data_IF_089733644595
#
_entry.id   IF_089733644595
#
_cell.length_a   1.000
_cell.length_b   1.000
_cell.length_c   1.000
_cell.angle_alpha   90.00
_cell.angle_beta   90.00
_cell.angle_gamma   90.00
#
_symmetry.space_group_name_H-M   'P 1'
#
loop_
_entity.id
_entity.type
_entity.pdbx_description
1 polymer ?
#
# COMPACT_ATOMS: atom_id res chain seq x y z
N UNK A 1 -5.99 35.71 -4.96
CA UNK A 1 -5.03 36.21 -4.59
C UNK A 1 -4.90 37.50 -3.37
N UNK A 2 -4.65 36.93 -2.34
CA UNK A 2 -3.95 37.71 -1.46
C UNK A 2 -2.36 37.47 -0.98
N UNK A 3 -1.58 38.83 -0.80
CA UNK A 3 -0.11 38.87 -1.16
C UNK A 3 0.52 38.47 -0.19
N UNK A 4 1.37 37.61 -0.04
CA UNK A 4 2.98 36.95 0.38
C UNK A 4 3.37 38.31 1.62
N UNK A 5 2.41 39.54 1.91
CA UNK A 5 3.29 40.66 2.88
C UNK A 5 2.64 40.50 4.22
N UNK A 6 1.44 39.90 4.42
CA UNK A 6 0.98 39.85 5.89
C UNK A 6 1.81 38.92 6.84
N UNK A 7 2.88 37.97 6.42
CA UNK A 7 3.18 36.99 7.72
C UNK A 7 4.85 37.82 8.23
N UNK A 8 5.24 39.09 7.69
CA UNK A 8 6.43 39.44 8.23
C UNK A 8 6.01 40.54 9.43
N UNK A 9 4.75 41.03 9.55
CA UNK A 9 4.84 41.52 10.48
C UNK A 9 4.37 41.16 11.76
N UNK A 10 4.14 40.14 12.20
CA UNK A 10 4.00 39.45 13.71
C UNK A 10 5.29 39.29 14.05
N UNK A 11 6.39 39.35 13.69
CA UNK A 11 7.49 38.75 14.51
C UNK A 11 8.49 39.93 14.92
N UNK A 12 7.85 41.16 14.61
CA UNK A 12 9.06 42.40 14.91
C UNK A 12 8.34 43.54 15.97
N UNK A 13 7.88 43.08 17.07
CA UNK A 13 6.58 43.32 18.10
C UNK A 13 7.43 42.87 19.64
N UNK A 14 8.03 42.02 19.58
CA UNK A 14 8.57 41.42 20.67
C UNK A 14 10.24 41.92 21.62
N UNK A 15 10.94 42.74 20.64
CA UNK A 15 11.85 43.32 20.92
C UNK A 15 12.08 44.63 20.54
N UNK A 16 12.01 45.80 21.05
CA UNK A 16 12.11 47.04 21.74
C UNK A 16 12.51 47.22 23.00
N UNK A 17 13.25 47.21 23.61
CA UNK A 17 13.48 47.92 24.76
C UNK A 17 13.89 49.24 24.85
N UNK A 18 13.40 50.02 25.73
CA UNK A 18 13.49 51.02 25.97
C UNK A 18 14.39 51.37 27.24
N UNK A 19 15.25 52.25 26.86
CA UNK A 19 16.61 52.50 27.38
C UNK A 19 15.76 53.93 28.54
N UNK A 20 16.19 53.52 29.98
CA UNK A 20 15.78 54.41 31.26
C UNK A 20 16.87 54.67 31.24
N UNK A 21 17.32 56.17 31.92
CA UNK A 21 18.55 56.35 32.82
C UNK A 21 18.94 55.90 34.09
N UNK A 22 19.88 55.86 34.67
CA UNK A 22 20.75 56.12 35.63
C UNK A 22 20.38 57.30 36.62
N UNK A 23 20.04 57.01 37.64
CA UNK A 23 20.02 58.17 38.61
C UNK A 23 20.64 56.80 39.84
N UNK A 24 21.81 57.44 40.80
CA UNK A 24 22.64 56.81 41.69
C UNK A 24 21.73 57.18 42.99
N UNK A 25 21.06 55.87 43.69
CA UNK A 25 20.82 56.10 44.99
C UNK A 25 22.07 54.77 46.14
N UNK A 26 22.35 55.44 47.00
CA UNK A 26 22.99 54.58 47.94
C UNK A 26 22.52 53.26 48.84
N UNK A 27 23.41 52.35 49.42
CA UNK A 27 22.91 50.76 50.25
C UNK A 27 22.11 51.07 51.24
N UNK A 28 20.88 50.47 51.56
CA UNK A 28 19.62 49.96 52.44
C UNK A 28 20.60 48.86 52.23
N UNK A 29 21.08 48.21 53.40
CA UNK A 29 20.82 46.70 54.24
C UNK A 29 19.84 46.10 54.17
N UNK A 30 18.95 45.11 53.47
CA UNK A 30 17.72 44.03 53.62
C UNK A 30 18.23 42.92 53.44
N UNK A 31 18.07 42.08 54.77
CA UNK A 31 18.09 40.77 54.82
C UNK A 31 16.75 39.95 53.97
N UNK A 32 17.05 39.67 52.91
CA UNK A 32 15.90 38.33 52.31
C UNK A 32 16.50 37.87 51.15
N UNK A 33 17.00 36.33 51.59
CA UNK A 33 17.63 35.54 50.78
C UNK A 33 17.40 34.59 50.73
N UNK A 34 17.04 34.04 51.89
CA UNK A 34 17.38 32.44 51.70
C UNK A 34 15.71 31.60 51.12
N UNK A 35 15.12 32.79 51.62
CA UNK A 35 13.49 31.69 50.90
C UNK A 35 12.87 31.80 49.62
N UNK A 36 13.90 32.59 48.69
CA UNK A 36 13.99 32.79 47.34
C UNK A 36 14.40 31.58 46.19
N UNK A 37 15.46 31.35 46.79
CA UNK A 37 15.98 30.55 45.66
C UNK A 37 16.06 29.26 46.34
N UNK A 38 15.56 28.50 47.54
CA UNK A 38 14.68 27.77 47.81
C UNK A 38 13.31 26.92 46.63
N UNK A 39 13.01 28.49 46.35
CA UNK A 39 11.84 27.87 45.41
C UNK A 39 11.89 28.04 43.68
N UNK A 40 12.62 28.64 43.11
CA UNK A 40 13.67 28.91 42.25
C UNK A 40 14.28 27.06 41.82
N UNK A 41 15.09 26.73 42.83
CA UNK A 41 15.64 25.50 42.90
C UNK A 41 14.52 23.61 42.82
N UNK A 42 13.47 24.53 43.63
CA UNK A 42 12.03 23.18 43.40
C UNK A 42 11.23 23.50 42.05
N UNK A 43 11.14 24.66 41.12
CA UNK A 43 10.62 25.10 40.60
C UNK A 43 11.86 24.42 39.04
N UNK A 44 12.88 24.23 39.00
CA UNK A 44 13.71 23.75 38.13
C UNK A 44 13.78 22.33 38.52
N UNK A 45 13.79 21.73 39.30
CA UNK A 45 13.65 20.76 39.41
C UNK A 45 12.17 20.02 39.30
N UNK A 46 11.60 20.21 39.76
CA UNK A 46 9.71 20.09 38.85
C UNK A 46 9.84 20.24 37.46
N UNK A 47 10.28 21.32 36.38
CA UNK A 47 10.65 21.22 35.32
C UNK A 47 11.50 20.32 34.69
N UNK A 48 12.58 19.30 35.45
CA UNK A 48 13.23 18.31 34.54
C UNK A 48 12.50 16.99 34.88
N UNK A 49 11.70 16.75 36.00
CA UNK A 49 10.92 15.53 36.12
C UNK A 49 9.68 15.57 35.01
N UNK A 50 9.22 16.23 34.11
CA UNK A 50 8.56 16.20 33.13
C UNK A 50 8.69 15.91 31.42
N UNK A 51 10.08 15.75 31.69
CA UNK A 51 10.81 15.66 30.62
C UNK A 51 10.76 14.20 30.00
N UNK A 52 10.44 13.24 30.56
CA UNK A 52 10.47 11.75 29.75
C UNK A 52 9.45 11.12 29.95
N UNK A 53 8.55 11.89 29.17
CA UNK A 53 7.12 10.59 28.65
C UNK A 53 7.54 9.70 27.49
N UNK A 54 7.47 8.22 27.76
CA UNK A 54 8.00 7.58 26.56
C UNK A 54 7.26 7.96 25.56
N UNK A 55 7.65 8.11 24.22
CA UNK A 55 6.51 8.46 23.24
C UNK A 55 5.62 7.09 23.34
N UNK A 56 4.80 7.39 23.43
CA UNK A 56 3.54 6.64 23.01
C UNK A 56 3.71 5.48 21.83
N UNK A 57 3.80 4.07 22.06
CA UNK A 57 4.14 3.26 21.37
C UNK A 57 3.51 2.91 19.81
N UNK A 58 3.60 2.72 18.69
CA UNK A 58 3.37 3.26 17.58
C UNK A 58 2.51 2.37 17.47
N UNK A 59 0.90 2.34 17.14
CA UNK A 59 0.18 1.35 16.76
C UNK A 59 0.13 1.28 15.21
N UNK A 60 -1.11 -0.09 15.01
CA UNK A 60 -1.62 -0.06 13.35
C UNK A 60 -2.65 0.31 13.57
N UNK A 61 -3.47 1.39 12.54
CA UNK A 61 -4.61 2.00 12.41
C UNK A 61 -5.32 0.58 12.21
N UNK A 62 -6.63 0.48 12.81
CA UNK A 62 -7.66 -0.05 12.51
C UNK A 62 -8.58 0.52 11.05
N UNK A 63 -8.63 -0.67 10.10
CA UNK A 63 -9.68 -0.47 8.82
C UNK A 63 -10.91 -0.69 8.73
N UNK A 64 -10.97 0.89 8.60
CA UNK A 64 -12.31 0.70 8.87
C UNK A 64 -12.82 1.89 7.25
N UNK A 65 -12.02 1.29 6.33
CA UNK A 65 -12.61 2.28 4.93
C UNK A 65 -13.56 1.68 4.63
N UNK A 66 -14.89 2.85 3.93
CA UNK A 66 -15.89 3.15 3.65
C UNK A 66 -16.70 2.24 5.03
N UNK A 67 -16.93 2.39 6.62
CA UNK A 67 -17.56 2.26 6.62
C UNK A 67 -17.20 2.93 8.07
N UNK A 68 -18.73 3.75 8.73
CA UNK A 68 -18.71 5.05 9.96
C UNK A 68 -17.98 4.78 10.65
N UNK A 69 -17.15 5.49 11.14
CA UNK A 69 -16.29 4.35 12.48
C UNK A 69 -17.30 4.77 13.53
N UNK A 70 -17.90 5.40 13.27
CA UNK A 70 -19.31 5.65 14.49
C UNK A 70 -20.27 4.48 14.97
N UNK A 71 -20.29 3.21 13.67
CA UNK A 71 -20.75 1.99 13.89
C UNK A 71 -20.35 1.22 14.57
N UNK A 72 -18.70 1.63 14.84
CA UNK A 72 -18.04 0.41 15.33
C UNK A 72 -18.10 0.68 16.86
N UNK A 73 -18.83 -0.07 18.02
CA UNK A 73 -18.53 0.18 19.35
C UNK A 73 -17.52 0.36 19.62
N UNK A 74 -17.08 1.29 21.19
CA UNK A 74 -15.85 0.87 22.00
C UNK A 74 -15.10 -0.58 22.07
N UNK A 75 -16.20 -1.33 22.49
CA UNK A 75 -16.07 -2.51 23.48
C UNK A 75 -15.46 -3.69 21.89
N UNK A 76 -16.25 -3.56 20.63
CA UNK A 76 -15.77 -4.02 19.60
C UNK A 76 -14.37 -3.93 18.87
N UNK A 77 -13.96 -2.71 18.97
CA UNK A 77 -12.87 -1.96 18.62
C UNK A 77 -11.50 -2.61 19.48
N UNK A 78 -12.03 -2.70 20.42
CA UNK A 78 -11.04 -3.16 22.02
C UNK A 78 -10.71 -3.98 22.06
N UNK A 79 -12.28 -5.24 21.28
CA UNK A 79 -11.83 -6.59 21.30
C UNK A 79 -11.15 -7.06 20.02
N UNK A 80 -11.47 -5.83 18.86
CA UNK A 80 -10.29 -6.19 17.71
C UNK A 80 -9.29 -6.34 17.87
N UNK A 81 -8.83 -5.23 18.26
CA UNK A 81 -7.43 -4.23 18.41
C UNK A 81 -6.74 -5.10 19.56
N UNK A 82 -7.00 -5.56 20.47
CA UNK A 82 -6.45 -6.85 21.52
C UNK A 82 -6.09 -8.10 20.72
N UNK A 83 -7.35 -8.53 20.22
CA UNK A 83 -6.93 -9.97 19.31
C UNK A 83 -5.51 -9.88 18.67
N UNK A 84 -5.56 -8.91 17.78
CA UNK A 84 -4.52 -8.25 16.68
C UNK A 84 -3.51 -8.20 17.13
N UNK A 85 -3.46 -7.40 18.25
CA UNK A 85 -1.73 -7.08 18.99
C UNK A 85 -1.41 -8.52 19.45
N UNK A 86 -2.29 -9.29 20.03
CA UNK A 86 -2.32 -10.58 20.99
C UNK A 86 -1.73 -11.46 19.94
N UNK A 87 -1.84 -11.74 19.08
CA UNK A 87 -1.74 -12.57 17.79
C UNK A 87 -0.24 -11.82 16.83
N UNK A 88 -0.46 -10.96 16.57
CA UNK A 88 0.67 -9.91 15.50
C UNK A 88 1.33 -8.70 16.23
N UNK A 89 1.38 -8.90 17.04
CA UNK A 89 2.22 -7.51 17.85
C UNK A 89 1.76 -6.26 17.48
N UNK A 90 2.82 -5.38 17.53
CA UNK A 90 2.91 -4.29 17.18
C UNK A 90 4.17 -3.70 15.92
N UNK A 91 3.73 -2.60 15.12
CA UNK A 91 4.11 -2.44 14.36
C UNK A 91 5.92 -1.83 14.69
N UNK A 92 6.27 -2.34 16.08
CA UNK A 92 7.55 -2.05 16.41
C UNK A 92 7.98 -3.59 17.10
N UNK A 93 7.08 -4.27 17.19
CA UNK A 93 7.30 -5.61 17.78
C UNK A 93 6.15 -6.84 17.16
N UNK A 94 6.61 -6.99 16.06
CA UNK A 94 5.44 -7.94 15.14
C UNK A 94 6.27 -9.31 15.67
N UNK A 95 5.17 -9.63 16.02
CA UNK A 95 4.41 -11.10 16.18
C UNK A 95 4.09 -12.08 15.12
N UNK A 96 4.50 -13.29 15.09
CA UNK A 96 4.04 -14.58 14.19
C UNK A 96 3.48 -15.06 15.11
N UNK A 97 1.95 -15.39 14.50
CA UNK A 97 1.12 -16.47 14.66
C UNK A 97 1.20 -17.57 14.84
N UNK A 98 0.89 -18.44 16.01
CA UNK A 98 1.34 -20.16 15.56
C UNK A 98 0.50 -20.40 14.28
N UNK A 99 1.36 -21.67 13.44
CA UNK A 99 0.86 -22.21 12.05
C UNK A 99 1.11 -20.91 11.32
N UNK A 100 1.76 -19.84 11.31
CA UNK A 100 2.26 -18.85 10.37
C UNK A 100 3.93 -19.21 9.89
N UNK A 101 4.33 -19.40 8.25
CA UNK A 101 5.42 -19.54 8.50
C UNK A 101 6.41 -18.03 7.85
N UNK A 102 6.75 -17.51 8.52
CA UNK A 102 6.97 -16.00 8.27
C UNK A 102 8.43 -16.04 8.97
N UNK A 103 9.27 -15.61 8.53
CA UNK A 103 11.13 -15.46 9.04
C UNK A 103 11.27 -14.30 9.78
N UNK A 104 11.07 -14.61 11.38
CA UNK A 104 11.05 -13.48 12.53
C UNK A 104 12.42 -13.04 12.28
N UNK A 105 13.67 -13.08 12.11
CA UNK A 105 14.62 -12.11 12.10
C UNK A 105 14.82 -11.80 10.58
N UNK A 106 14.41 -11.49 9.71
CA UNK A 106 13.72 -10.43 8.45
C UNK A 106 12.61 -9.61 8.93
N UNK A 107 12.16 -10.18 9.76
CA UNK A 107 10.46 -9.39 10.06
C UNK A 107 10.96 -7.98 10.85
N UNK A 108 11.72 -8.65 11.86
CA UNK A 108 12.83 -7.89 12.91
C UNK A 108 13.57 -6.54 12.10
N UNK A 109 14.35 -7.18 10.95
CA UNK A 109 14.91 -5.89 10.20
C UNK A 109 14.37 -4.92 9.84
N UNK A 110 13.24 -5.28 9.29
CA UNK A 110 11.94 -4.45 8.37
C UNK A 110 11.12 -3.60 9.19
N UNK A 111 10.86 -3.94 11.05
CA UNK A 111 9.94 -3.26 11.44
C UNK A 111 10.71 -2.47 12.65
N UNK A 112 9.95 -1.61 13.71
CA UNK A 112 10.75 -0.74 14.42
C UNK A 112 11.15 0.17 13.89
N UNK A 113 11.57 1.37 14.51
CA UNK A 113 11.87 2.53 14.38
C UNK A 113 13.25 2.48 13.83
N UNK A 114 13.81 3.31 12.34
CA UNK A 114 14.88 3.49 11.63
C UNK A 114 16.04 3.59 12.87
N UNK A 115 17.15 2.49 12.65
CA UNK A 115 18.29 2.35 13.47
C UNK A 115 19.28 1.53 13.31
N UNK A 116 19.84 1.10 14.26
CA UNK A 116 20.61 -0.20 14.29
C UNK A 116 20.19 -0.61 15.84
N UNK A 117 20.39 -1.76 15.92
CA UNK A 117 19.83 -2.72 17.11
C UNK A 117 21.33 -2.85 18.27
N UNK A 118 21.17 -3.36 19.14
CA UNK A 118 22.13 -3.77 20.20
C UNK A 118 23.34 -4.50 19.28
N UNK A 119 23.17 -5.43 18.19
CA UNK A 119 23.92 -6.14 17.70
C UNK A 119 24.52 -5.82 16.39
N UNK A 120 24.06 -4.40 16.77
CA UNK A 120 24.74 -3.43 15.10
C UNK A 120 23.75 -4.08 13.88
N UNK A 121 22.54 -4.50 13.73
CA UNK A 121 22.16 -5.07 12.62
C UNK A 121 21.28 -3.92 12.46
N UNK A 122 20.45 -3.40 11.01
CA UNK A 122 19.79 -2.45 10.87
C UNK A 122 18.68 -3.03 11.09
N UNK A 123 17.40 -1.97 11.35
CA UNK A 123 16.12 -2.24 11.98
C UNK A 123 15.50 -0.76 11.10
N UNK A 124 13.45 -1.09 11.14
CA UNK A 124 13.26 0.12 10.55
C UNK A 124 13.26 0.58 9.04
N UNK A 125 13.81 -0.83 8.32
CA UNK A 125 13.43 -0.46 6.86
C UNK A 125 12.18 -0.29 6.46
N UNK A 126 11.00 -0.67 6.19
CA UNK A 126 10.02 -0.68 6.35
C UNK A 126 9.26 1.44 6.40
N UNK A 127 9.90 1.46 7.52
CA UNK A 127 9.49 2.97 7.79
C UNK A 127 10.45 3.65 6.88
N UNK A 128 11.81 3.36 6.94
CA UNK A 128 12.53 4.44 6.41
C UNK A 128 12.78 4.10 4.75
N UNK A 129 11.85 3.30 3.92
CA UNK A 129 11.95 3.04 3.02
C UNK A 129 10.22 2.92 2.07
N UNK A 130 9.51 2.66 2.94
CA UNK A 130 8.02 2.50 2.86
C UNK A 130 7.12 2.90 3.15
N UNK A 131 6.68 3.40 4.70
CA UNK A 131 6.01 4.23 5.28
C UNK A 131 5.27 5.79 4.77
N UNK A 132 6.32 6.25 4.02
CA UNK A 132 6.35 7.31 3.35
C UNK A 132 4.97 7.42 2.54
N UNK A 133 4.57 6.57 1.56
CA UNK A 133 3.63 6.34 0.92
C UNK A 133 2.51 5.19 1.32
N UNK A 134 2.87 3.79 1.76
CA UNK A 134 2.12 2.85 2.55
C UNK A 134 1.82 2.47 3.61
N UNK A 135 1.86 4.02 4.67
CA UNK A 135 1.64 3.75 5.49
C UNK A 135 2.02 2.48 6.64
N UNK A 136 2.07 3.22 8.11
CA UNK A 136 2.81 2.25 8.89
C UNK A 136 2.24 1.02 9.14
N UNK A 137 0.60 1.23 9.09
CA UNK A 137 -0.10 0.00 8.82
C UNK A 137 0.03 -0.48 7.82
N UNK A 138 0.47 -0.14 6.76
CA UNK A 138 0.51 -0.86 5.34
C UNK A 138 -0.77 -0.55 4.52
N UNK A 139 -1.41 0.89 5.18
CA UNK A 139 -3.12 1.34 4.61
C UNK A 139 -2.79 1.94 3.21
N UNK A 140 -2.03 2.21 2.47
CA UNK A 140 -1.29 2.92 1.38
C UNK A 140 -2.00 4.48 1.77
N UNK A 141 -2.02 4.95 3.07
CA UNK A 141 -1.99 6.14 2.95
C UNK A 141 -0.99 6.55 3.71
N UNK A 142 -0.25 6.17 3.73
CA UNK A 142 1.12 7.36 3.89
C UNK A 142 0.97 8.92 3.60
N UNK A 143 1.99 9.76 4.52
CA UNK A 143 1.72 11.11 4.72
C UNK A 143 2.11 12.04 3.08
N UNK A 144 2.35 11.03 2.16
CA UNK A 144 2.93 11.41 0.49
C UNK A 144 1.65 10.92 -0.11
N UNK A 145 0.89 9.94 0.62
CA UNK A 145 -0.01 9.37 -0.23
C UNK A 145 -0.88 10.08 -1.37
N UNK A 146 -1.89 11.37 -0.62
CA UNK A 146 -3.08 12.06 -1.48
C UNK A 146 -2.08 12.75 -2.62
N UNK A 147 -0.95 12.77 -2.73
CA UNK A 147 -0.08 13.61 -3.96
C UNK A 147 -0.34 12.32 -5.27
N UNK A 148 -0.07 11.06 -4.77
CA UNK A 148 0.20 10.08 -5.85
C UNK A 148 -0.96 9.68 -6.71
N UNK A 149 -0.81 9.88 -7.66
CA UNK A 149 -1.57 8.88 -8.63
C UNK A 149 -0.79 7.45 -9.58
N UNK A 150 -1.17 6.45 -9.63
CA UNK A 150 -2.80 6.34 -8.47
C UNK A 150 -2.10 5.85 -7.46
N UNK A 151 -2.63 5.67 -6.05
CA UNK A 151 -2.63 5.50 -4.22
C UNK A 151 -1.63 4.22 -4.29
N UNK A 152 -0.55 4.42 -3.10
CA UNK A 152 0.07 3.41 -2.85
C UNK A 152 -0.95 2.19 -3.04
N UNK A 153 -0.14 0.86 -2.71
CA UNK A 153 -1.17 -0.16 -2.51
C UNK A 153 -1.60 -0.08 -0.98
N UNK A 154 -2.94 -0.62 -0.82
CA UNK A 154 -2.91 -1.14 0.51
C UNK A 154 -2.70 -2.68 0.75
N UNK A 155 -2.18 -2.56 1.44
CA UNK A 155 -1.58 -4.03 1.98
C UNK A 155 -2.37 -5.00 2.57
N UNK A 156 -3.69 -4.37 3.31
CA UNK A 156 -4.30 -4.62 4.42
C UNK A 156 -5.43 -6.00 3.50
N UNK A 157 -5.56 -5.73 1.98
CA UNK A 157 -6.32 -6.70 1.28
C UNK A 157 -5.63 -7.46 0.83
N UNK A 158 -4.52 -7.97 1.32
CA UNK A 158 -3.43 -9.18 0.65
C UNK A 158 -3.62 -9.36 -1.32
N UNK A 159 -3.85 -8.46 -1.65
CA UNK A 159 -4.54 -8.09 -3.29
C UNK A 159 -3.62 -6.92 -3.96
N UNK A 160 -2.78 -7.89 -4.76
CA UNK A 160 -1.44 -6.91 -5.28
C UNK A 160 -1.57 -7.14 -6.89
N UNK A 161 -1.01 -6.10 -8.09
CA UNK A 161 -1.71 -6.00 -8.96
C UNK A 161 -0.79 -6.83 -9.93
N UNK A 162 0.79 -6.81 -10.14
CA UNK A 162 1.50 -7.36 -10.71
C UNK A 162 1.95 -8.67 -10.44
N UNK A 163 0.91 -9.79 -10.23
CA UNK A 163 1.43 -10.96 -10.04
C UNK A 163 1.67 -11.55 -11.48
N UNK A 164 2.59 -12.67 -11.18
CA UNK A 164 2.36 -13.94 -12.51
C UNK A 164 1.38 -15.21 -11.89
N UNK A 165 0.56 -15.02 -10.53
CA UNK A 165 -0.47 -16.14 -10.21
C UNK A 165 -1.82 -15.45 -10.94
N UNK A 166 -2.37 -16.82 -11.05
CA UNK A 166 -3.88 -16.62 -11.45
C UNK A 166 -4.96 -16.05 -10.64
N UNK A 167 -6.21 -15.57 -11.09
CA UNK A 167 -7.03 -14.74 -10.48
C UNK A 167 -7.46 -15.91 -9.25
N UNK A 168 -7.23 -15.15 -7.67
CA UNK A 168 -7.86 -15.99 -6.68
C UNK A 168 -6.62 -16.35 -5.86
N UNK A 169 -4.79 -16.39 -6.70
CA UNK A 169 -4.06 -16.78 -6.11
C UNK A 169 -3.29 -15.33 -5.24
N UNK A 170 -3.21 -16.10 -4.71
CA UNK A 170 -1.90 -14.63 -3.78
C UNK A 170 -0.57 -14.49 -4.60
N UNK A 171 0.15 -13.34 -4.59
CA UNK A 171 1.66 -13.43 -5.06
C UNK A 171 2.22 -14.21 -4.90
N UNK A 172 3.42 -14.94 -5.37
CA UNK A 172 4.74 -15.49 -4.96
C UNK A 172 5.73 -14.49 -4.05
N UNK A 173 6.68 -14.88 -3.66
CA UNK A 173 7.71 -14.11 -3.19
C UNK A 173 8.40 -13.71 -4.37
N UNK A 174 8.49 -14.01 -5.39
CA UNK A 174 9.44 -13.73 -6.42
C UNK A 174 8.56 -12.76 -7.08
N UNK A 175 6.97 -12.33 -7.53
CA UNK A 175 5.91 -11.18 -7.83
C UNK A 175 6.51 -9.93 -7.16
N UNK A 176 6.44 -9.93 -5.12
CA UNK A 176 6.67 -9.03 -4.54
C UNK A 176 8.60 -8.62 -4.81
N UNK A 177 9.50 -9.21 -4.75
CA UNK A 177 10.57 -9.16 -5.18
C UNK A 177 10.79 -8.26 -6.77
N UNK A 178 10.30 -8.90 -7.15
CA UNK A 178 10.39 -7.87 -8.57
C UNK A 178 9.78 -6.36 -8.53
N UNK A 179 8.37 -6.73 -8.32
CA UNK A 179 8.30 -5.13 -8.02
C UNK A 179 8.41 -4.42 -7.16
N UNK A 180 9.47 -4.71 -5.96
CA UNK A 180 10.43 -4.01 -5.03
C UNK A 180 11.39 -3.58 -5.57
N UNK A 181 12.15 -4.53 -6.53
CA UNK A 181 13.55 -4.30 -7.23
C UNK A 181 13.18 -3.27 -8.09
N UNK A 182 12.16 -3.28 -9.45
CA UNK A 182 12.28 -2.42 -10.01
C UNK A 182 11.47 -1.39 -10.10
N UNK A 183 10.37 -1.23 -8.89
CA UNK A 183 9.43 -0.09 -8.76
C UNK A 183 8.40 -0.62 -10.12
N UNK A 184 7.52 0.65 -9.42
CA UNK A 184 6.50 0.44 -11.22
C UNK A 184 6.59 1.56 -12.17
N UNK A 185 7.28 1.83 -12.87
CA UNK A 185 7.14 2.71 -13.72
C UNK A 185 6.46 3.73 -14.23
N UNK A 186 6.38 5.10 -14.35
CA UNK A 186 5.14 5.46 -14.63
C UNK A 186 4.45 6.04 -12.92
N UNK A 187 4.90 5.70 -12.15
CA UNK A 187 4.38 6.05 -10.89
C UNK A 187 5.35 6.34 -9.48
N UNK A 188 4.37 6.80 -8.65
CA UNK A 188 5.22 7.61 -7.43
C UNK A 188 6.24 6.08 -7.30
N UNK A 189 5.82 4.71 -7.07
CA UNK A 189 6.99 3.88 -6.59
C UNK A 189 8.51 3.67 -7.14
N UNK A 190 9.13 4.15 -6.31
CA UNK A 190 11.09 4.24 -7.45
C UNK A 190 11.60 2.55 -7.48
N UNK A 191 12.51 2.42 -7.82
CA UNK A 191 13.36 1.18 -7.71
C UNK A 191 14.26 0.86 -6.51
N UNK A 192 13.75 -0.02 -5.72
CA UNK A 192 14.98 -0.45 -4.87
C UNK A 192 16.03 -1.46 -4.89
N UNK A 193 16.31 -1.53 -6.16
CA UNK A 193 17.49 -2.37 -6.98
C UNK A 193 18.87 -2.15 -5.69
N UNK A 194 19.17 -0.96 -5.48
CA UNK A 194 20.46 -0.83 -5.43
C UNK A 194 20.37 -1.55 -3.53
N UNK A 195 19.53 -1.68 -2.94
CA UNK A 195 19.08 -2.68 -1.56
C UNK A 195 20.25 -3.95 -1.63
N UNK A 196 20.82 -4.39 -0.32
CA UNK A 196 20.98 -5.46 -0.16
C UNK A 196 20.21 -6.56 -0.39
N UNK A 197 20.69 -7.31 -1.08
CA UNK A 197 19.12 -8.98 -1.04
C UNK A 197 18.55 -8.57 0.26
N UNK A 198 19.21 -9.29 1.16
CA UNK A 198 18.59 -9.52 2.62
C UNK A 198 17.97 -8.43 2.81
N UNK A 199 17.52 -7.07 2.93
CA UNK A 199 16.70 -5.88 2.63
C UNK A 199 15.75 -6.20 2.11
N UNK A 200 15.97 -6.39 1.10
CA UNK A 200 14.92 -6.66 -0.14
C UNK A 200 14.02 -8.20 0.69
N UNK A 201 14.48 -8.97 1.20
CA UNK A 201 13.98 -10.02 1.73
C UNK A 201 12.87 -9.83 2.77
N UNK A 202 13.61 -8.90 3.65
CA UNK A 202 12.97 -8.11 4.90
C UNK A 202 11.52 -7.38 4.55
N UNK A 203 11.91 -6.40 3.76
CA UNK A 203 10.71 -5.83 2.99
C UNK A 203 10.00 -6.92 2.72
N UNK A 204 10.22 -7.93 2.10
CA UNK A 204 9.07 -8.60 1.32
C UNK A 204 8.47 -9.45 2.71
N UNK A 205 9.25 -9.78 3.36
CA UNK A 205 8.62 -10.73 4.35
C UNK A 205 7.51 -10.06 5.16
N UNK A 206 8.04 -8.49 5.41
CA UNK A 206 7.16 -7.45 6.24
C UNK A 206 5.79 -7.02 5.24
N UNK A 207 6.24 -7.10 4.46
CA UNK A 207 4.91 -6.66 3.19
C UNK A 207 3.57 -7.90 3.40
N UNK A 208 4.33 -9.41 3.32
CA UNK A 208 3.02 -10.42 3.61
C UNK A 208 2.58 -10.43 4.82
N UNK A 209 3.72 -9.91 5.58
CA UNK A 209 3.25 -10.33 7.21
C UNK A 209 1.88 -8.63 7.45
N UNK A 210 2.04 -7.48 6.63
CA UNK A 210 1.24 -6.71 6.69
C UNK A 210 -0.16 -7.19 6.35
N UNK A 211 -0.37 -7.99 5.39
CA UNK A 211 -1.11 -8.10 4.18
C UNK A 211 -2.18 -9.27 5.13
N UNK A 212 -1.14 -10.47 6.22
CA UNK A 212 -1.73 -11.47 6.83
C UNK A 212 -2.37 -11.19 7.72
N UNK A 213 -1.98 -9.53 8.63
CA UNK A 213 -2.73 -9.75 9.27
C UNK A 213 -4.03 -8.52 9.26
N UNK A 214 -3.48 -8.20 8.17
CA UNK A 214 -4.93 -7.21 7.64
C UNK A 214 -5.83 -8.03 6.98
N UNK A 215 -5.88 -9.32 6.40
CA UNK A 215 -6.48 -10.19 5.82
C UNK A 215 -7.54 -10.70 7.49
N UNK A 216 -6.93 -10.88 8.44
CA UNK A 216 -7.17 -11.23 9.67
C UNK A 216 -8.54 -10.16 10.25
N UNK A 217 -7.42 -9.10 10.00
CA UNK A 217 -8.43 -7.74 10.66
C UNK A 217 -9.82 -7.64 9.97
N UNK A 218 -9.77 -7.74 8.18
CA UNK A 218 -10.96 -7.82 7.82
C UNK A 218 -11.99 -8.64 8.28
N UNK A 219 -11.08 -9.89 8.56
CA UNK A 219 -12.16 -11.04 8.95
C UNK A 219 -13.03 -10.59 10.49
N UNK A 220 -11.78 -10.28 11.20
CA UNK A 220 -12.60 -9.77 12.31
C UNK A 220 -13.39 -8.88 12.25
N UNK A 221 -13.43 -7.74 11.75
CA UNK A 221 -14.33 -6.56 11.47
C UNK A 221 -15.52 -7.10 10.62
N UNK A 222 -15.82 -8.12 9.89
CA UNK A 222 -16.73 -8.74 9.23
C UNK A 222 -17.40 -9.32 10.44
N UNK A 223 -17.21 -10.45 11.32
CA UNK A 223 -17.47 -10.93 12.38
C UNK A 223 -17.99 -10.50 13.49
N UNK A 224 -17.53 -9.15 13.61
CA UNK A 224 -17.52 -8.82 14.95
C UNK A 224 -18.69 -7.21 14.67
N UNK A 225 -18.39 -6.77 13.51
CA UNK A 225 -19.50 -5.55 13.40
C UNK A 225 -20.43 -6.22 12.19
N UNK A 226 -20.23 -5.98 11.31
CA UNK A 226 -21.21 -6.93 10.20
C UNK A 226 -22.12 -8.22 10.51
N UNK A 227 -21.88 -8.61 11.25
CA UNK A 227 -22.59 -10.32 11.79
C UNK A 227 -22.67 -9.76 13.04
N UNK A 228 -22.34 -8.86 13.95
CA UNK A 228 -22.54 -9.02 15.32
C UNK A 228 -22.41 -10.12 16.32
N UNK A 229 -21.22 -10.71 16.42
CA UNK A 229 -20.71 -11.91 16.89
C UNK A 229 -20.75 -11.47 18.24
N UNK A 230 -20.88 -12.12 19.21
CA UNK A 230 -20.78 -12.39 20.70
C UNK A 230 -19.24 -12.20 21.48
N UNK A 231 -19.06 -10.81 22.42
CA UNK A 231 -17.59 -10.84 22.87
C UNK A 231 -17.69 -11.57 24.19
N UNK A 232 -16.73 -11.87 24.46
CA UNK A 232 -15.07 -11.67 23.96
C UNK A 232 -14.83 -12.94 22.69
N UNK A 233 -14.21 -12.42 21.71
CA UNK A 233 -13.74 -13.70 20.96
C UNK A 233 -12.35 -14.64 21.50
N UNK A 234 -12.73 -15.66 20.81
CA UNK A 234 -11.98 -17.11 20.82
C UNK A 234 -10.73 -16.94 20.37
N UNK A 235 -9.58 -16.83 20.85
CA UNK A 235 -8.22 -17.14 19.83
C UNK A 235 -8.21 -18.24 19.02
N UNK A 236 -8.23 -19.52 19.47
CA UNK A 236 -8.41 -20.45 18.92
C UNK A 236 -8.94 -20.41 18.02
N UNK A 237 -10.84 -19.89 17.99
CA UNK A 237 -10.93 -20.04 16.65
C UNK A 237 -10.79 -19.12 15.49
N UNK A 238 -10.17 -17.77 16.15
CA UNK A 238 -9.43 -16.88 15.27
C UNK A 238 -8.32 -17.59 14.26
N UNK A 239 -7.32 -18.17 15.14
CA UNK A 239 -6.24 -18.34 14.92
C UNK A 239 -6.34 -19.78 13.51
N UNK A 240 -7.88 -20.38 13.73
CA UNK A 240 -8.61 -21.50 13.26
C UNK A 240 -9.23 -21.30 11.68
N UNK A 241 -9.96 -20.26 11.79
CA UNK A 241 -10.84 -19.64 11.02
C UNK A 241 -10.61 -18.54 9.83
N UNK A 242 -9.54 -17.88 10.68
CA UNK A 242 -8.60 -16.65 9.63
C UNK A 242 -7.48 -16.60 9.56
N UNK A 243 -6.38 -17.47 10.70
CA UNK A 243 -5.28 -16.50 10.23
C UNK A 243 -4.82 -17.73 9.43
N UNK A 244 -4.90 -19.02 9.88
CA UNK A 244 -4.54 -20.38 9.03
C UNK A 244 -5.02 -20.56 7.66
N UNK A 245 -6.25 -20.11 7.31
CA UNK A 245 -6.66 -20.07 5.59
C UNK A 245 -5.77 -18.83 5.02
N UNK A 246 -5.74 -17.55 5.71
CA UNK A 246 -4.74 -16.88 5.14
C UNK A 246 -3.73 -17.38 4.73
N UNK A 247 -2.77 -17.95 6.14
CA UNK A 247 -1.78 -17.53 5.85
C UNK A 247 -1.47 -19.05 4.92
N UNK A 248 -2.38 -20.08 4.99
CA UNK A 248 -1.81 -20.90 4.05
C UNK A 248 -2.62 -20.26 1.98
N UNK A 249 -3.42 -19.94 2.08
CA UNK A 249 -3.38 -19.18 1.06
C UNK A 249 -2.06 -17.90 0.37
N UNK A 250 -1.22 -18.33 1.20
CA UNK A 250 -0.05 -16.96 0.58
C UNK A 250 1.07 -18.10 0.32
N UNK A 251 0.97 -19.18 1.25
CA UNK A 251 1.90 -20.80 0.96
C UNK A 251 1.56 -21.65 -0.49
N UNK A 252 0.17 -21.22 -0.53
CA UNK A 252 -0.20 -22.10 -1.79
C UNK A 252 0.36 -21.99 -3.97
N UNK A 253 0.83 -21.34 -3.68
CA UNK A 253 1.20 -20.79 -5.21
C UNK A 253 2.91 -21.07 -4.91
N UNK A 254 3.88 -21.19 -3.75
CA UNK A 254 5.21 -21.57 -3.68
C UNK A 254 5.05 -22.70 -3.53
N UNK A 255 4.13 -23.60 -2.69
CA UNK A 255 3.71 -25.12 -2.80
C UNK A 255 3.45 -25.80 -3.96
N UNK A 256 2.73 -25.40 -4.63
CA UNK A 256 2.26 -25.78 -5.94
C UNK A 256 2.43 -24.77 -7.33
N UNK A 257 3.61 -24.44 -7.53
CA UNK A 257 3.35 -23.13 -8.44
C UNK A 257 3.34 -23.67 -10.15
N UNK A 258 3.22 -25.04 -10.39
CA UNK A 258 2.42 -25.48 -11.55
C UNK A 258 1.04 -25.33 -11.65
N UNK A 259 0.49 -25.25 -10.73
CA UNK A 259 -1.33 -24.69 -10.71
C UNK A 259 -1.34 -23.49 -10.43
N UNK A 260 -0.71 -22.48 -9.52
CA UNK A 260 -1.04 -21.46 -10.00
C UNK A 260 -0.23 -20.28 -10.19
N UNK A 261 0.75 -20.68 -10.87
CA UNK A 261 1.69 -19.89 -11.84
C UNK A 261 2.17 -19.69 -12.80
N UNK A 262 1.37 -18.68 -13.42
CA UNK A 262 1.42 -18.48 -14.75
C UNK A 262 3.02 -18.43 -15.47
N UNK A 263 3.27 -19.13 -15.91
CA UNK A 263 5.18 -19.34 -16.92
C UNK A 263 4.94 -19.11 -18.03
N UNK A 264 4.85 -17.51 -18.89
CA UNK A 264 4.59 -17.08 -20.65
C UNK A 264 5.91 -17.96 -21.03
N UNK A 265 5.29 -19.21 -22.13
CA UNK A 265 6.04 -19.90 -23.13
C UNK A 265 6.25 -18.63 -24.51
N UNK A 266 7.01 -18.09 -24.87
CA UNK A 266 7.24 -16.80 -25.63
C UNK A 266 6.99 -17.84 -27.27
N UNK A 267 6.91 -17.86 -28.43
CA UNK A 267 6.63 -18.45 -29.46
C UNK A 267 7.86 -17.83 -30.59
N UNK A 268 8.79 -18.76 -30.90
CA UNK A 268 9.61 -18.41 -31.70
C UNK A 268 9.17 -17.78 -33.09
N UNK A 269 8.87 -16.51 -33.68
CA UNK A 269 8.42 -16.67 -34.66
C UNK A 269 9.44 -15.76 -36.11
N UNK A 270 9.13 -16.03 -36.63
CA UNK A 270 9.95 -15.06 -38.27
C UNK A 270 8.94 -13.89 -38.18
N UNK A 271 9.63 -13.14 -39.38
CA UNK A 271 8.92 -11.97 -39.13
C UNK A 271 8.03 -11.68 -40.33
N UNK A 272 7.41 -12.68 -41.17
CA UNK A 272 6.28 -13.37 -41.38
C UNK A 272 5.13 -13.37 -40.32
N UNK A 273 5.66 -14.39 -39.73
CA UNK A 273 4.49 -15.07 -38.62
C UNK A 273 4.30 -14.12 -37.43
N UNK A 274 5.39 -12.95 -37.47
CA UNK A 274 4.89 -11.99 -35.70
C UNK A 274 3.99 -11.32 -36.68
N UNK A 275 4.24 -10.70 -38.07
CA UNK A 275 3.41 -9.40 -38.71
C UNK A 275 1.62 -10.23 -38.44
N UNK A 276 1.88 -11.83 -39.15
CA UNK A 276 0.58 -12.35 -38.85
C UNK A 276 -0.07 -12.39 -37.16
N UNK A 277 0.67 -12.69 -36.37
CA UNK A 277 0.41 -12.42 -35.43
C UNK A 277 -0.64 -11.41 -35.04
N UNK A 278 0.38 -10.24 -34.98
CA UNK A 278 0.01 -8.65 -34.96
C UNK A 278 -1.01 -8.98 -35.39
N UNK A 279 -1.42 -8.89 -36.49
CA UNK A 279 -3.02 -8.87 -37.11
C UNK A 279 -4.12 -9.79 -36.55
N UNK A 280 -3.81 -10.67 -36.22
CA UNK A 280 -4.91 -11.53 -35.47
C UNK A 280 -5.23 -10.45 -34.03
N UNK A 281 -3.80 -10.24 -33.42
CA UNK A 281 -4.52 -9.48 -32.14
C UNK A 281 -4.99 -8.57 -31.76
N UNK A 282 -4.63 -7.79 -33.34
CA UNK A 282 -5.97 -6.77 -33.65
C UNK A 282 -7.00 -6.71 -33.36
N UNK A 283 -7.14 -7.77 -34.46
CA UNK A 283 -8.81 -8.50 -34.97
C UNK A 283 -9.26 -9.05 -32.56
N UNK A 284 -8.21 -9.60 -32.39
CA UNK A 284 -8.96 -9.86 -30.74
C UNK A 284 -8.81 -8.79 -29.74
N UNK A 285 -8.02 -7.52 -30.02
CA UNK A 285 -8.51 -6.44 -29.56
C UNK A 285 -9.74 -5.64 -29.81
N UNK A 286 -10.26 -5.78 -30.88
CA UNK A 286 -11.21 -5.10 -30.90
C UNK A 286 -13.07 -6.31 -31.24
N UNK A 287 -12.33 -7.53 -30.91
CA UNK A 287 -13.68 -8.52 -30.75
C UNK A 287 -14.30 -8.09 -29.32
N UNK A 288 -15.89 -8.44 -29.43
CA UNK A 288 -16.65 -7.87 -28.08
C UNK A 288 -16.41 -8.91 -26.72
N UNK A 289 -15.68 -10.27 -26.99
CA UNK A 289 -15.51 -11.25 -26.07
C UNK A 289 -14.14 -10.26 -25.21
N UNK A 290 -13.32 -9.71 -26.16
CA UNK A 290 -12.10 -9.31 -24.94
C UNK A 290 -12.36 -7.82 -25.10
N UNK A 291 -13.54 -7.22 -25.11
CA UNK A 291 -13.38 -6.07 -24.45
C UNK A 291 -12.52 -4.62 -24.25
N UNK A 292 -11.27 -5.11 -24.75
CA UNK A 292 -10.04 -4.40 -25.12
C UNK A 292 -10.32 -2.82 -25.04
N UNK A 293 -10.69 -2.75 -26.07
CA UNK A 293 -11.52 -1.10 -26.53
C UNK A 293 -12.50 -0.24 -25.80
N UNK A 294 -13.45 -1.05 -24.87
CA UNK A 294 -14.14 -0.03 -23.85
C UNK A 294 -13.51 0.76 -22.57
N UNK A 295 -12.06 0.29 -22.43
CA UNK A 295 -11.13 0.99 -21.72
C UNK A 295 -10.03 1.62 -22.43
N UNK A 296 -9.41 0.76 -23.04
CA UNK A 296 -8.27 1.15 -23.59
C UNK A 296 -8.70 2.14 -25.50
N UNK A 297 -9.66 2.27 -25.91
CA UNK A 297 -9.64 2.86 -26.80
C UNK A 297 -9.48 2.43 -28.03
N UNK A 298 -9.52 2.47 -28.96
CA UNK A 298 -9.86 1.74 -30.43
C UNK A 298 -7.96 1.78 -30.91
N UNK A 299 -7.34 2.60 -30.62
CA UNK A 299 -5.76 2.68 -30.83
C UNK A 299 -5.12 2.73 -29.76
N UNK A 300 -5.45 2.01 -28.39
CA UNK A 300 -4.51 1.86 -27.42
C UNK A 300 -4.31 2.90 -26.76
N UNK A 301 -4.84 4.35 -26.80
CA UNK A 301 -4.56 5.77 -26.05
C UNK A 301 -5.16 5.50 -24.54
N UNK A 302 -5.79 4.34 -23.77
CA UNK A 302 -6.68 4.60 -22.89
C UNK A 302 -7.54 5.73 -23.00
N UNK A 303 -8.36 5.86 -23.76
CA UNK A 303 -9.27 6.65 -24.08
C UNK A 303 -10.92 5.99 -24.53
N UNK A 304 -10.96 5.00 -24.18
CA UNK A 304 -12.26 4.31 -24.37
C UNK A 304 -13.08 4.85 -23.77
N UNK A 305 -14.71 4.36 -23.97
CA UNK A 305 -16.00 4.81 -23.17
C UNK A 305 -15.98 4.85 -21.80
N UNK A 306 -15.52 3.61 -21.40
CA UNK A 306 -15.68 3.16 -20.19
C UNK A 306 -14.59 3.86 -19.12
N UNK A 307 -15.00 5.42 -18.15
CA UNK A 307 -14.31 5.89 -17.42
C UNK A 307 -14.52 5.90 -15.80
N UNK A 308 -15.54 5.18 -15.36
CA UNK A 308 -15.95 5.06 -14.27
C UNK A 308 -15.40 3.89 -13.33
N UNK A 309 -14.11 3.94 -13.53
CA UNK A 309 -12.41 2.52 -13.07
C UNK A 309 -12.36 3.27 -12.14
N UNK A 310 -11.99 2.28 -10.82
CA UNK A 310 -11.13 2.05 -9.31
C UNK A 310 -10.79 1.30 -9.17
N UNK A 311 -9.65 1.30 -8.38
CA UNK A 311 -9.19 0.33 -7.29
C UNK A 311 -10.65 -0.35 -6.47
N UNK A 312 -10.57 -1.24 -6.04
CA UNK A 312 -11.30 -2.49 -5.14
C UNK A 312 -11.68 -1.44 -4.37
N UNK A 313 -10.18 -1.26 -3.01
CA UNK A 313 -10.49 -0.95 -1.96
C UNK A 313 -10.87 0.63 -2.27
N UNK A 314 -10.42 1.56 -3.12
CA UNK A 314 -11.61 3.21 -3.22
C UNK A 314 -11.85 2.99 -4.31
N UNK A 315 -13.00 2.70 -4.07
CA UNK A 315 -14.13 3.35 -5.28
C UNK A 315 -15.68 3.17 -4.54
N UNK A 316 -16.52 3.67 -5.55
CA UNK A 316 -17.76 4.08 -4.61
C UNK A 316 -18.71 2.34 -4.51
N UNK A 317 -19.28 2.35 -3.38
CA UNK A 317 -20.32 1.34 -3.40
C UNK A 317 -21.20 0.47 -4.48
N UNK A 318 -21.91 -0.04 -4.99
CA UNK A 318 -22.29 -0.39 -6.51
C UNK A 318 -24.06 -0.37 -5.53
N UNK A 319 -25.38 0.42 -5.97
CA UNK A 319 -26.22 0.45 -6.02
C UNK A 319 -26.54 1.56 -4.83
N UNK A 320 -25.65 2.52 -4.59
CA UNK A 320 -25.66 3.54 -3.56
C UNK A 320 -25.93 5.17 -4.24
N UNK A 321 -26.74 6.17 -4.36
CA UNK A 321 -26.70 7.16 -4.84
C UNK A 321 -25.40 7.68 -5.11
N UNK A 322 -25.61 9.26 -5.49
CA UNK A 322 -24.14 9.93 -5.61
C UNK A 322 -23.79 10.72 -4.39
N UNK A 323 -24.91 11.10 -3.72
CA UNK A 323 -25.39 11.77 -2.13
C UNK A 323 -24.53 10.84 -0.91
N UNK A 324 -25.30 9.72 -1.53
CA UNK A 324 -24.90 8.17 -0.77
C UNK A 324 -23.28 8.48 -0.51
N UNK A 325 -22.48 8.16 -1.83
CA UNK A 325 -21.41 7.74 -2.11
C UNK A 325 -20.53 9.11 -1.59
N UNK A 326 -21.46 10.69 -1.69
CA UNK A 326 -20.12 11.23 -1.12
C UNK A 326 -20.13 11.40 0.42
N UNK A 327 -20.85 10.70 0.84
CA UNK A 327 -20.94 10.07 2.38
C UNK A 327 -20.10 9.63 2.72
N UNK A 328 -20.27 8.52 2.01
CA UNK A 328 -19.33 6.95 2.25
C UNK A 328 -17.93 7.41 1.79
N UNK A 329 -17.41 8.38 1.42
CA UNK A 329 -16.36 8.46 0.50
C UNK A 329 -15.63 9.94 1.80
N UNK A 330 -16.24 10.03 2.60
CA UNK A 330 -16.16 10.42 4.27
C UNK A 330 -14.97 9.87 5.03
N UNK A 331 -15.64 8.59 4.71
CA UNK A 331 -14.64 6.83 5.43
C UNK A 331 -13.67 6.44 5.08
N UNK A 332 -13.24 7.25 3.86
CA UNK A 332 -12.05 6.89 2.88
C UNK A 332 -10.77 7.20 3.76
N UNK A 333 -9.51 6.85 4.06
CA UNK A 333 -8.33 7.01 4.78
C UNK A 333 -7.73 8.89 3.18
N UNK A 334 -8.42 8.08 2.37
CA UNK A 334 -7.80 9.01 0.82
C UNK A 334 -8.75 9.28 -0.23
N UNK A 335 -9.07 10.59 -0.89
CA UNK A 335 -10.58 10.60 -2.00
C UNK A 335 -10.55 9.61 -2.55
N UNK A 336 -11.65 9.17 -2.91
CA UNK A 336 -12.42 7.96 -4.34
C UNK A 336 -11.10 9.20 -5.49
N UNK A 337 -10.74 8.23 -6.37
CA UNK A 337 -9.68 8.75 -7.33
C UNK A 337 -9.81 7.41 -8.37
N UNK A 338 -10.36 7.72 -9.65
CA UNK A 338 -10.84 7.24 -11.00
C UNK A 338 -9.39 6.34 -11.29
N UNK A 339 -9.17 5.49 -11.89
CA UNK A 339 -7.93 4.94 -12.51
C UNK A 339 -8.51 5.48 -14.68
N UNK A 340 -7.04 5.51 -14.65
CA UNK A 340 -6.82 5.76 -16.38
C UNK A 340 -6.42 4.64 -16.81
N UNK A 341 -7.04 4.09 -18.01
CA UNK A 341 -6.42 2.89 -18.76
C UNK A 341 -5.12 3.42 -19.34
N UNK A 342 -4.04 2.25 -19.37
CA UNK A 342 -2.58 2.75 -20.00
C UNK A 342 -2.87 2.99 -21.45
N UNK A 343 -2.21 4.34 -21.69
CA UNK A 343 -1.84 4.52 -23.22
C UNK A 343 -0.45 3.93 -23.17
N UNK A 344 -0.88 3.16 -24.33
CA UNK A 344 0.23 1.80 -24.72
C UNK A 344 1.04 2.79 -26.30
N UNK A 345 0.62 4.00 -26.49
CA UNK A 345 1.99 4.20 -27.56
C UNK A 345 2.71 5.51 -27.19
N UNK A 346 2.18 5.41 -25.47
CA UNK A 346 3.72 5.76 -24.49
C UNK A 346 4.54 4.93 -24.55
N UNK A 347 4.72 3.20 -24.66
CA UNK A 347 5.45 2.48 -24.68
C UNK A 347 5.79 2.60 -22.97
N UNK A 348 5.06 3.06 -22.13
CA UNK A 348 5.25 2.91 -20.96
C UNK A 348 4.27 1.90 -20.29
N UNK A 349 4.79 0.65 -19.62
CA UNK A 349 4.07 -0.33 -18.76
C UNK A 349 3.86 -0.45 -17.37
N UNK A 350 3.23 -0.24 -16.74
CA UNK A 350 3.32 0.16 -15.02
C UNK A 350 4.00 -1.51 -14.66
N UNK A 351 3.75 -2.64 -15.40
CA UNK A 351 3.56 -3.61 -14.43
C UNK A 351 5.05 -4.47 -15.21
N UNK A 352 5.59 -3.51 -16.45
CA UNK A 352 6.85 -3.93 -17.06
C UNK A 352 6.20 -4.07 -18.48
N UNK A 353 7.64 -3.97 -19.37
CA UNK A 353 7.37 -4.01 -20.76
C UNK A 353 7.82 -4.75 -21.42
N UNK A 354 8.53 -5.67 -21.17
CA UNK A 354 8.95 -7.06 -22.00
C UNK A 354 7.39 -7.61 -22.41
N UNK A 355 7.79 -8.26 -23.36
CA UNK A 355 6.54 -9.35 -24.04
C UNK A 355 6.18 -10.32 -23.09
N UNK A 356 6.67 -10.79 -22.00
CA UNK A 356 6.58 -11.39 -20.78
C UNK A 356 5.88 -10.95 -19.87
N UNK A 357 5.93 -9.90 -19.52
CA UNK A 357 5.50 -8.89 -19.13
C UNK A 357 3.88 -8.61 -19.15
N UNK A 358 3.58 -8.17 -20.37
CA UNK A 358 2.60 -7.69 -21.11
C UNK A 358 1.48 -8.91 -21.21
N UNK A 359 1.86 -10.18 -21.79
CA UNK A 359 1.39 -11.58 -21.09
C UNK A 359 0.59 -11.86 -20.04
N UNK A 360 1.29 -11.54 -19.39
CA UNK A 360 0.84 -11.89 -17.77
C UNK A 360 -0.33 -10.71 -17.75
N UNK A 361 -0.15 -9.42 -17.62
CA UNK A 361 -1.17 -8.86 -17.34
C UNK A 361 -2.55 -8.91 -18.15
N UNK A 362 -2.36 -9.64 -19.16
CA UNK A 362 -3.43 -9.96 -20.31
C UNK A 362 -3.98 -11.20 -19.47
N UNK A 363 -3.43 -12.17 -19.41
CA UNK A 363 -3.76 -13.25 -19.03
C UNK A 363 -4.19 -13.39 -17.51
N UNK A 364 -3.57 -13.12 -16.46
CA UNK A 364 -3.97 -12.84 -15.33
C UNK A 364 -4.58 -11.35 -14.72
N UNK A 365 -4.72 -10.58 -15.59
CA UNK A 365 -5.45 -9.21 -15.17
C UNK A 365 -4.83 -8.62 -14.30
N UNK A 366 -5.08 -7.30 -13.91
CA UNK A 366 -4.40 -6.62 -12.99
C UNK A 366 -5.13 -6.70 -11.83
N UNK A 367 -4.80 -7.61 -10.18
CA UNK A 367 -5.82 -7.72 -9.60
C UNK A 367 -6.42 -6.35 -8.68
N UNK A 368 -7.42 -6.62 -8.46
CA UNK A 368 -7.88 -5.38 -7.87
C UNK A 368 -8.02 -3.71 -8.14
N UNK A 369 -8.55 -4.02 -9.00
CA UNK A 369 -8.49 -3.38 -10.37
C UNK A 369 -9.62 -3.75 -11.56
N UNK A 370 -10.17 -3.11 -12.72
CA UNK A 370 -11.44 -3.31 -13.51
C UNK A 370 -10.80 -3.80 -14.57
N UNK A 371 -9.57 -4.09 -14.80
CA UNK A 371 -8.78 -4.89 -15.99
C UNK A 371 -8.84 -6.66 -15.80
N UNK A 372 -9.69 -7.06 -15.89
CA UNK A 372 -9.73 -9.01 -15.46
C UNK A 372 -8.82 -9.58 -16.27
N UNK A 373 -9.21 -11.05 -16.32
CA UNK A 373 -8.15 -11.84 -16.44
C UNK A 373 -8.88 -12.83 -17.87
N UNK A 374 -7.68 -12.58 -18.89
CA UNK A 374 -8.38 -13.00 -19.89
C UNK A 374 -8.11 -14.95 -19.96
N UNK A 375 -7.13 -15.30 -19.23
CA UNK A 375 -6.41 -16.46 -19.63
C UNK A 375 -6.93 -17.65 -18.76
N UNK A 376 -6.79 -18.64 -18.95
CA UNK A 376 -7.77 -19.70 -18.01
C UNK A 376 -7.19 -20.23 -16.45
N UNK A 377 -8.29 -20.43 -15.76
CA UNK A 377 -7.39 -20.83 -14.06
C UNK A 377 -7.70 -22.01 -13.86
N UNK A 378 -7.18 -22.67 -12.73
CA UNK A 378 -7.87 -23.88 -12.19
C UNK A 378 -9.17 -24.10 -12.38
N UNK A 379 -9.64 -24.99 -13.48
CA UNK A 379 -11.31 -25.42 -13.55
C UNK A 379 -12.12 -23.96 -14.04
N UNK A 380 -11.80 -23.22 -14.56
CA UNK A 380 -11.91 -22.48 -15.65
C UNK A 380 -11.34 -21.88 -16.87
N UNK A 381 -12.41 -22.64 -17.84
CA UNK A 381 -12.03 -21.77 -18.96
C UNK A 381 -11.58 -20.26 -19.09
N UNK A 382 -10.43 -19.89 -20.05
CA UNK A 382 -10.24 -18.78 -20.45
C UNK A 382 -11.22 -18.18 -21.38
N UNK A 383 -11.36 -16.42 -21.47
CA UNK A 383 -11.92 -16.09 -22.68
C UNK A 383 -10.94 -16.02 -23.62
N UNK A 384 -9.80 -15.82 -23.77
CA UNK A 384 -8.73 -16.19 -25.19
C UNK A 384 -7.65 -17.25 -24.32
N UNK A 385 -7.71 -17.94 -25.65
CA UNK A 385 -6.46 -19.20 -25.45
C UNK A 385 -4.91 -18.73 -25.19
N UNK A 386 -3.69 -19.28 -24.61
CA UNK A 386 -2.62 -18.94 -24.27
C UNK A 386 -1.97 -18.19 -25.69
N UNK A 387 -2.25 -18.96 -26.61
CA UNK A 387 -1.87 -18.65 -28.34
C UNK A 387 -3.00 -17.18 -28.48
N UNK A 388 -3.88 -17.15 -28.49
CA UNK A 388 -4.51 -15.63 -28.78
C UNK A 388 -4.23 -14.49 -27.52
N UNK A 389 -3.39 -15.10 -26.38
CA UNK A 389 -3.25 -13.95 -25.41
C UNK A 389 -1.72 -13.68 -26.42
N UNK A 390 -0.80 -14.71 -26.82
CA UNK A 390 0.29 -14.10 -27.33
C UNK A 390 -0.02 -13.13 -28.40
N UNK A 391 -0.81 -13.38 -29.66
CA UNK A 391 -1.23 -12.81 -30.63
C UNK A 391 -1.19 -11.05 -29.88
N UNK A 392 -2.60 -10.76 -29.40
CA UNK A 392 -2.69 -9.73 -28.55
C UNK A 392 -1.61 -9.02 -27.81
N UNK A 393 -0.32 -9.61 -27.04
CA UNK A 393 0.41 -9.31 -26.57
C UNK A 393 1.24 -8.62 -27.49
N UNK A 394 1.75 -9.15 -28.91
CA UNK A 394 2.25 -8.54 -30.15
C UNK A 394 2.14 -7.62 -30.53
N UNK A 395 0.47 -7.49 -30.57
CA UNK A 395 -0.61 -6.29 -31.13
C UNK A 395 -0.05 -5.04 -30.18
N UNK A 396 -0.40 -5.40 -28.78
CA UNK A 396 0.10 -4.00 -28.31
C UNK A 396 1.36 -3.73 -28.04
N UNK A 397 2.08 -4.57 -28.08
CA UNK A 397 3.73 -4.20 -28.33
C UNK A 397 3.76 -2.97 -29.89
N UNK A 398 3.33 -3.06 -30.50
CA UNK A 398 3.48 -2.84 -31.86
C UNK A 398 2.62 -1.66 -32.35
N UNK A 399 1.75 -1.25 -30.98
CA UNK A 399 1.24 0.42 -30.59
C UNK A 399 2.56 1.34 -30.36
N UNK A 400 3.20 0.50 -29.28
CA UNK A 400 4.10 1.33 -28.48
C UNK A 400 5.06 1.54 -29.55
N UNK A 401 5.16 1.22 -30.37
CA UNK A 401 6.57 1.36 -31.50
C UNK A 401 6.29 2.18 -32.75
N UNK A 402 4.99 2.44 -32.80
CA UNK A 402 4.84 4.00 -34.34
C UNK A 402 5.02 4.57 -33.36
N UNK A 403 5.11 5.15 -32.25
CA UNK A 403 5.38 6.43 -32.01
C UNK A 403 7.12 7.44 -31.83
N UNK A 404 7.81 6.27 -32.00
CA UNK A 404 9.14 6.47 -31.53
C UNK A 404 9.73 6.03 -33.38
N UNK A 405 9.77 6.66 -34.23
CA UNK A 405 10.38 6.56 -35.41
C UNK A 405 11.95 6.53 -35.30
N UNK A 406 12.76 6.60 -34.24
CA UNK A 406 14.31 6.25 -33.98
C UNK A 406 14.79 5.47 -33.76
N UNK A 407 13.55 4.12 -33.21
CA UNK A 407 14.15 2.98 -32.68
C UNK A 407 13.49 1.94 -33.25
#
# INVERSE_FOLDING_TARGET
MRSARDVVSLFNMIFSGSEASLTRASPGRASAGRKSVACAVLLVLSLSLAGCSKPRPVEFRLNTEGRDPASISPAQREAIVSMLTDLFGTPDEPRVPPGVHLDVELLRRAAGPTGRDFSGVERGLYRKHCAVCHGISGDGAGPIAAMLNPYPRDFRYGIFKYTSTVLGAKPTRQDLERTIRRGIPGTGMPSFAPLPDEDIQALIEYVKYLSIRGETELYLLRLVVDENELLPLNKESVIDEAVLPVAEAWEMPEKDPEHWVVKPQRPHLDEAQLKAAIERGRLIYQEPRSQCVKCHGPEGRGDGEQTDLYDDWNKPKKGVTDEQTRELSRWFSLPLQQLKPRNFQEGIFHGGGRPEDIYLRIYVGIKGTPMPAMGPAPGQPGILTPEEIWDLTFYVLSLARKTDPKK
#
